data_IF_130938608784
#
_entry.id   IF_130938608784
#
_cell.length_a   1.000
_cell.length_b   1.000
_cell.length_c   1.000
_cell.angle_alpha   90.00
_cell.angle_beta   90.00
_cell.angle_gamma   90.00
#
_symmetry.space_group_name_H-M   'P 1'
#
loop_
_entity.id
_entity.type
_entity.pdbx_description
1 polymer ?
#
# COMPACT_ATOMS: atom_id res chain seq x y z
N UNK A 1 -26.15 7.52 -4.71
CA UNK A 1 -26.22 5.93 -4.41
C UNK A 1 -24.88 5.50 -4.11
N UNK A 2 -25.04 4.82 -3.18
CA UNK A 2 -23.68 4.10 -3.46
C UNK A 2 -23.40 2.76 -4.31
N UNK A 3 -22.39 2.20 -4.87
CA UNK A 3 -22.60 1.24 -6.19
C UNK A 3 -23.46 -0.05 -5.76
N UNK A 4 -24.48 -0.19 -6.67
CA UNK A 4 -25.18 -0.86 -6.52
C UNK A 4 -25.11 -2.06 -6.99
N UNK A 5 -24.06 -2.69 -7.44
CA UNK A 5 -23.14 -3.44 -8.27
C UNK A 5 -23.67 -4.89 -8.00
N UNK A 6 -23.66 -4.93 -6.02
CA UNK A 6 -24.08 -6.07 -5.36
C UNK A 6 -25.98 -6.32 -5.44
N UNK A 7 -26.59 -6.01 -6.00
CA UNK A 7 -27.73 -6.29 -6.80
C UNK A 7 -27.89 -7.15 -7.84
N UNK A 8 -27.38 -6.96 -8.73
CA UNK A 8 -26.74 -7.62 -10.13
C UNK A 8 -27.71 -9.05 -10.24
N UNK A 9 -27.57 -9.89 -9.24
CA UNK A 9 -28.14 -11.29 -9.77
C UNK A 9 -29.29 -11.26 -9.19
N UNK A 10 -30.19 -10.23 -8.39
CA UNK A 10 -31.43 -9.65 -8.55
C UNK A 10 -31.86 -9.49 -9.72
N UNK A 11 -31.17 -8.25 -10.58
CA UNK A 11 -31.77 -7.23 -11.53
C UNK A 11 -31.70 -8.75 -12.95
N UNK A 12 -30.58 -9.21 -12.93
CA UNK A 12 -30.72 -10.30 -13.97
C UNK A 12 -31.74 -11.26 -13.63
N UNK A 13 -32.40 -11.55 -12.76
CA UNK A 13 -33.48 -12.43 -12.94
C UNK A 13 -34.89 -11.46 -13.52
N UNK A 14 -34.78 -10.41 -12.58
CA UNK A 14 -36.03 -9.52 -12.90
C UNK A 14 -35.90 -9.31 -14.19
N UNK A 15 -34.65 -8.27 -14.80
CA UNK A 15 -34.86 -8.11 -16.05
C UNK A 15 -34.43 -9.62 -17.16
N UNK A 16 -34.70 -10.40 -16.83
CA UNK A 16 -34.15 -11.48 -17.85
C UNK A 16 -32.98 -11.31 -18.40
N UNK A 17 -32.09 -11.10 -17.76
CA UNK A 17 -30.53 -10.40 -18.38
C UNK A 17 -30.59 -9.57 -19.51
N UNK A 18 -31.71 -8.90 -19.88
CA UNK A 18 -31.62 -7.31 -20.85
C UNK A 18 -30.91 -6.56 -19.52
N UNK A 19 -29.29 -6.15 -19.60
CA UNK A 19 -28.77 -5.31 -18.83
C UNK A 19 -29.13 -4.52 -19.23
N UNK A 20 -30.41 -3.09 -18.78
CA UNK A 20 -29.81 -1.74 -18.79
C UNK A 20 -28.57 -1.66 -17.95
N UNK A 21 -27.60 -1.68 -18.43
CA UNK A 21 -26.35 -0.85 -18.51
C UNK A 21 -26.92 0.18 -17.35
N UNK A 22 -26.15 0.11 -15.98
CA UNK A 22 -26.18 0.89 -15.07
C UNK A 22 -26.02 2.05 -15.43
N UNK A 23 -26.79 3.10 -16.17
CA UNK A 23 -26.49 4.66 -16.73
C UNK A 23 -26.27 4.99 -16.15
N UNK A 24 -25.31 5.97 -15.98
CA UNK A 24 -25.09 6.99 -14.54
C UNK A 24 -26.24 8.17 -14.90
N UNK A 25 -27.20 8.17 -15.17
CA UNK A 25 -28.84 8.72 -15.44
C UNK A 25 -29.03 8.74 -13.89
N UNK A 26 -29.13 9.80 -12.97
CA UNK A 26 -29.71 9.52 -11.73
C UNK A 26 -31.36 9.31 -12.20
N UNK A 27 -31.89 8.48 -11.27
CA UNK A 27 -33.40 7.83 -11.41
C UNK A 27 -33.82 6.72 -11.87
N UNK A 28 -33.36 6.84 -13.03
CA UNK A 28 -33.48 4.96 -13.16
C UNK A 28 -33.21 3.82 -12.07
N UNK A 29 -32.49 4.04 -10.75
CA UNK A 29 -32.47 3.30 -10.10
C UNK A 29 -33.64 3.14 -9.07
N UNK A 30 -34.08 4.06 -9.08
CA UNK A 30 -35.49 3.96 -7.95
C UNK A 30 -36.27 3.40 -8.75
N UNK A 31 -36.35 3.65 -10.49
CA UNK A 31 -37.27 2.84 -11.25
C UNK A 31 -37.20 1.13 -10.59
N UNK A 32 -36.12 1.13 -10.72
CA UNK A 32 -35.96 -0.72 -11.31
C UNK A 32 -35.92 -1.28 -9.87
N UNK A 33 -35.88 -0.77 -8.69
CA UNK A 33 -35.56 -0.89 -7.12
C UNK A 33 -37.19 -1.09 -7.25
N UNK A 34 -38.14 -0.46 -7.31
CA UNK A 34 -39.56 -0.17 -7.30
C UNK A 34 -40.10 -1.84 -7.96
N UNK A 35 -39.33 -1.90 -8.87
CA UNK A 35 -39.82 -2.89 -9.84
C UNK A 35 -39.61 -4.45 -9.49
N UNK A 36 -38.21 -4.09 -7.96
CA UNK A 36 -38.27 -5.34 -7.66
C UNK A 36 -38.69 -5.29 -6.23
N UNK A 37 -39.11 -4.19 -5.70
CA UNK A 37 -39.85 -4.13 -4.47
C UNK A 37 -41.40 -5.01 -5.35
N UNK A 38 -41.96 -4.73 -6.36
CA UNK A 38 -42.99 -5.20 -6.84
C UNK A 38 -43.15 -6.97 -7.37
N UNK A 39 -41.83 -7.05 -7.45
CA UNK A 39 -41.55 -8.54 -7.91
C UNK A 39 -41.14 -9.23 -6.62
N UNK A 40 -40.91 -8.81 -5.24
CA UNK A 40 -40.02 -9.14 -4.55
C UNK A 40 -40.97 -8.31 -3.25
N UNK A 41 -42.85 -8.81 -2.68
CA UNK A 41 -42.99 -8.28 -1.83
C UNK A 41 -43.07 -8.65 -0.16
N UNK A 42 -42.21 -10.02 -0.06
CA UNK A 42 -41.81 -10.17 0.82
C UNK A 42 -40.98 -9.87 1.54
N UNK A 43 -40.20 -9.34 0.70
CA UNK A 43 -38.78 -8.39 1.22
C UNK A 43 -39.52 -7.19 1.63
N UNK A 44 -38.87 -7.17 3.36
CA UNK A 44 -38.33 -5.33 3.31
C UNK A 44 -37.66 -5.03 2.93
N UNK A 45 -38.36 -3.53 2.01
CA UNK A 45 -37.27 -2.81 1.26
C UNK A 45 -36.87 -1.55 2.02
N UNK A 46 -35.78 -0.71 2.17
CA UNK A 46 -35.45 0.34 2.56
C UNK A 46 -34.42 1.05 1.77
N UNK A 47 -34.77 1.98 1.48
CA UNK A 47 -33.97 2.53 0.09
C UNK A 47 -32.85 3.86 0.78
N UNK A 48 -33.29 4.23 2.40
CA UNK A 48 -32.44 4.62 3.42
C UNK A 48 -31.48 4.09 2.79
N UNK A 49 -31.11 2.61 3.30
CA UNK A 49 -30.24 1.94 3.97
C UNK A 49 -28.91 1.85 2.37
N UNK A 50 -27.85 1.03 3.21
CA UNK A 50 -26.86 0.94 1.97
C UNK A 50 -27.36 -0.32 1.44
N UNK A 51 -27.68 -1.36 2.28
CA UNK A 51 -28.62 -2.56 1.49
C UNK A 51 -29.88 -2.74 1.20
N UNK A 52 -30.60 -2.50 0.54
CA UNK A 52 -31.68 -2.01 0.23
C UNK A 52 -32.71 -2.89 1.10
N UNK A 53 -32.27 -4.23 0.97
CA UNK A 53 -33.85 -4.68 1.95
C UNK A 53 -32.84 -6.01 3.08
N UNK A 54 -33.81 -6.09 4.28
CA UNK A 54 -33.14 -6.88 5.51
C UNK A 54 -32.89 -8.31 5.28
N UNK A 55 -31.82 -8.87 5.25
CA UNK A 55 -31.52 -10.07 5.14
C UNK A 55 -32.09 -11.34 5.93
N UNK A 56 -32.99 -11.29 6.90
CA UNK A 56 -33.32 -11.63 7.17
C UNK A 56 -34.84 -12.06 6.84
N UNK A 57 -35.36 -11.22 5.95
CA UNK A 57 -36.37 -11.38 5.39
C UNK A 57 -36.54 -12.18 4.22
N UNK A 58 -35.27 -12.57 3.62
CA UNK A 58 -34.68 -13.67 2.50
C UNK A 58 -35.19 -15.14 2.45
N UNK A 59 -35.42 -15.66 3.14
CA UNK A 59 -36.55 -16.86 3.72
C UNK A 59 -37.37 -16.84 3.81
N UNK A 60 -38.33 -15.78 3.70
CA UNK A 60 -39.59 -16.14 3.24
C UNK A 60 -39.93 -15.82 1.90
N UNK A 61 -39.01 -15.60 1.21
CA UNK A 61 -38.90 -15.16 -0.77
C UNK A 61 -39.16 -16.90 -1.03
N UNK A 62 -40.62 -17.32 -1.26
CA UNK A 62 -41.67 -18.70 -1.62
C UNK A 62 -40.46 -19.15 -3.09
N UNK A 63 -39.98 -18.62 -4.16
CA UNK A 63 -39.31 -19.20 -5.15
C UNK A 63 -37.96 -18.90 -4.78
N UNK A 64 -37.15 -20.28 -4.92
CA UNK A 64 -36.00 -20.66 -5.07
C UNK A 64 -35.31 -20.32 -5.75
N UNK A 65 -35.44 -19.66 -7.00
CA UNK A 65 -34.39 -18.82 -7.75
C UNK A 65 -33.73 -17.62 -7.33
N UNK A 66 -35.31 -16.41 -6.90
CA UNK A 66 -35.32 -15.43 -6.65
C UNK A 66 -34.59 -15.37 -4.83
N UNK A 67 -35.06 -16.47 -4.42
CA UNK A 67 -34.29 -16.53 -2.90
C UNK A 67 -32.21 -16.55 -3.27
N UNK A 68 -32.03 -17.32 -3.95
CA UNK A 68 -30.96 -17.66 -4.28
C UNK A 68 -29.96 -16.51 -4.62
N UNK A 69 -30.62 -15.40 -5.64
CA UNK A 69 -29.76 -14.09 -6.11
C UNK A 69 -29.80 -13.35 -5.20
N UNK A 70 -31.07 -13.15 -3.77
CA UNK A 70 -30.80 -12.49 -2.89
C UNK A 70 -29.83 -12.80 -2.24
N UNK A 71 -29.79 -14.13 -1.71
CA UNK A 71 -28.34 -14.31 -0.97
C UNK A 71 -27.17 -14.23 -1.81
N UNK A 72 -26.86 -14.25 -3.17
CA UNK A 72 -25.80 -13.59 -3.81
C UNK A 72 -25.46 -12.47 -3.33
N UNK A 73 -26.62 -11.72 -3.63
CA UNK A 73 -26.80 -10.13 -3.61
C UNK A 73 -25.70 -10.18 -2.67
N UNK A 74 -26.68 -10.59 -1.39
CA UNK A 74 -25.88 -10.07 0.04
C UNK A 74 -24.75 -10.58 0.29
N UNK A 75 -24.01 -11.57 -0.55
CA UNK A 75 -22.91 -12.03 -0.67
C UNK A 75 -21.89 -11.15 -1.46
N UNK A 76 -22.15 -10.37 -1.86
CA UNK A 76 -21.89 -9.31 -2.96
C UNK A 76 -21.64 -8.37 -2.15
N UNK A 77 -22.46 -7.49 -1.23
CA UNK A 77 -22.47 -6.56 -0.52
C UNK A 77 -21.49 -6.53 0.78
N UNK A 78 -21.62 -8.07 1.15
CA UNK A 78 -20.33 -8.63 1.74
C UNK A 78 -19.02 -8.12 1.33
N UNK A 79 -18.94 -8.68 0.71
CA UNK A 79 -17.59 -8.28 -0.52
C UNK A 79 -16.95 -7.01 -0.90
N UNK A 80 -18.12 -5.89 -0.62
CA UNK A 80 -17.62 -4.80 -1.24
C UNK A 80 -17.18 -3.99 0.20
N UNK A 81 -17.47 -4.36 1.24
CA UNK A 81 -17.09 -3.94 3.01
C UNK A 81 -15.63 -4.49 3.17
N UNK A 82 -15.18 -5.43 2.59
CA UNK A 82 -13.99 -5.71 3.23
C UNK A 82 -13.04 -5.26 2.10
N UNK A 83 -11.72 -4.08 2.67
CA UNK A 83 -10.76 -3.75 2.09
C UNK A 83 -10.41 -4.60 0.91
N UNK A 84 -10.24 -4.11 -0.38
CA UNK A 84 -9.66 -5.43 -1.34
C UNK A 84 -7.98 -5.12 -1.02
N UNK A 85 -7.62 -6.33 -1.53
CA UNK A 85 -6.27 -6.30 -1.29
C UNK A 85 -5.53 -5.63 -2.28
N UNK A 86 -4.47 -4.95 -1.84
CA UNK A 86 -3.95 -3.92 -2.56
C UNK A 86 -2.71 -5.19 -3.74
N UNK A 87 -2.81 -4.92 -4.97
CA UNK A 87 -2.48 -5.40 -5.45
C UNK A 87 -1.01 -5.59 -5.49
N UNK A 88 -0.02 -6.75 -5.71
CA UNK A 88 0.88 -7.07 -5.32
C UNK A 88 2.17 -5.77 -5.83
N UNK A 89 1.67 -5.64 -7.13
CA UNK A 89 2.79 -5.19 -8.49
C UNK A 89 2.21 -3.49 -7.45
N UNK A 90 1.29 -2.93 -6.54
CA UNK A 90 1.32 -1.17 -6.34
C UNK A 90 2.53 -1.18 -5.34
N UNK A 91 2.66 -2.37 -4.80
CA UNK A 91 3.54 -2.40 -3.05
C UNK A 91 4.90 -2.39 -3.83
N UNK A 92 4.71 -2.87 -4.70
CA UNK A 92 6.87 -2.99 -5.28
C UNK A 92 7.06 -1.51 -5.95
N UNK A 93 6.13 -0.77 -6.48
CA UNK A 93 6.05 0.45 -7.03
C UNK A 93 6.33 1.13 -6.24
N UNK A 94 5.59 1.19 -4.84
CA UNK A 94 5.49 2.28 -4.11
C UNK A 94 6.72 2.17 -3.26
N UNK A 95 7.34 1.27 -3.06
CA UNK A 95 8.64 0.79 -2.17
C UNK A 95 9.83 0.72 -2.79
N UNK A 96 9.68 1.16 -4.19
CA UNK A 96 10.57 1.09 -4.87
C UNK A 96 11.36 2.32 -4.92
N UNK A 97 10.93 3.88 -5.16
CA UNK A 97 11.68 4.88 -4.75
C UNK A 97 12.07 4.67 -3.11
N UNK A 98 11.85 4.15 -2.92
CA UNK A 98 12.24 4.02 -0.98
C UNK A 98 13.32 2.79 -1.00
N UNK A 99 13.72 2.38 -1.86
CA UNK A 99 14.86 1.02 -1.88
C UNK A 99 15.88 2.27 -3.11
N UNK A 100 15.57 2.83 -3.57
CA UNK A 100 16.31 3.55 -4.25
C UNK A 100 16.83 4.35 -3.38
N UNK A 101 16.14 5.39 -2.75
CA UNK A 101 16.80 6.38 -1.61
C UNK A 101 17.86 6.09 -0.32
N UNK A 102 17.62 4.54 -0.34
CA UNK A 102 17.77 3.88 1.15
C UNK A 102 19.49 3.46 0.29
N UNK A 103 19.19 3.15 -1.02
CA UNK A 103 20.84 2.42 -1.68
C UNK A 103 21.52 3.77 -1.93
N UNK A 104 21.12 4.65 -2.03
CA UNK A 104 21.94 6.56 -2.17
C UNK A 104 22.28 6.51 -0.91
N UNK A 105 21.40 6.96 -0.05
CA UNK A 105 22.04 6.78 1.41
C UNK A 105 23.33 6.29 1.88
N UNK A 106 23.10 4.72 1.55
CA UNK A 106 24.10 4.42 2.25
C UNK A 106 25.33 4.34 1.02
N UNK A 107 25.48 4.63 0.02
CA UNK A 107 27.09 5.19 -1.42
C UNK A 107 26.91 6.75 -0.18
N UNK A 108 26.72 7.46 0.28
CA UNK A 108 26.68 8.47 0.20
C UNK A 108 27.79 8.53 1.99
N UNK A 109 26.74 7.70 2.77
CA UNK A 109 27.22 6.78 4.26
C UNK A 109 29.21 6.68 3.41
N UNK A 110 28.92 5.50 2.88
CA UNK A 110 30.01 4.76 2.54
C UNK A 110 31.50 5.91 1.93
N UNK A 111 30.99 6.63 1.29
CA UNK A 111 31.67 7.40 0.53
C UNK A 111 32.44 8.61 1.91
N UNK A 112 31.57 8.60 2.73
CA UNK A 112 32.00 9.57 3.79
C UNK A 112 33.12 9.11 4.77
N UNK A 113 32.38 7.84 5.35
CA UNK A 113 33.27 7.04 5.42
C UNK A 113 34.72 6.57 5.29
N UNK A 114 35.12 6.07 3.96
CA UNK A 114 36.66 6.23 3.40
C UNK A 114 36.84 7.47 3.10
N UNK A 115 36.72 8.90 2.74
CA UNK A 115 36.92 10.18 3.09
C UNK A 115 37.95 10.22 4.58
N UNK A 116 37.19 9.74 5.83
CA UNK A 116 37.27 9.90 6.86
C UNK A 116 38.82 8.88 7.30
N UNK A 117 38.63 7.97 6.95
CA UNK A 117 39.88 6.91 6.91
C UNK A 117 41.22 7.60 6.11
N UNK A 118 40.79 8.15 4.84
CA UNK A 118 41.83 9.05 4.28
C UNK A 118 42.48 10.26 4.67
N UNK A 119 41.49 10.75 5.33
CA UNK A 119 41.89 12.21 6.57
C UNK A 119 43.20 12.13 7.46
N UNK A 120 42.26 10.71 7.94
CA UNK A 120 42.92 9.77 9.37
C UNK A 120 44.50 9.49 8.81
N UNK A 121 44.43 8.75 7.85
CA UNK A 121 45.95 7.90 7.33
C UNK A 121 46.76 9.00 6.99
N UNK A 122 46.08 10.04 5.87
CA UNK A 122 47.25 11.44 5.72
C UNK A 122 47.65 12.49 7.00
N UNK A 123 46.71 12.26 7.93
CA UNK A 123 47.19 13.12 8.90
C UNK A 123 48.34 12.43 10.02
N UNK A 124 48.41 10.43 10.36
CA UNK A 124 48.91 9.57 10.51
C UNK A 124 50.42 10.44 9.97
N UNK A 125 50.47 10.04 8.60
CA UNK A 125 51.67 9.49 7.82
C UNK A 125 52.48 11.10 8.19
N UNK A 126 51.80 12.15 7.68
CA UNK A 126 52.10 13.37 8.50
C UNK A 126 53.04 13.56 9.73
N UNK A 127 51.79 13.27 10.66
CA UNK A 127 52.70 12.90 12.05
C UNK A 127 54.02 12.26 12.35
N UNK A 128 53.80 11.12 11.52
CA UNK A 128 55.42 9.96 11.31
C UNK A 128 56.52 10.82 10.73
N UNK A 129 56.19 11.44 9.23
CA UNK A 129 57.24 12.15 8.92
C UNK A 129 57.75 13.30 9.51
N UNK A 130 56.76 14.01 10.28
CA UNK A 130 57.30 14.87 11.07
C UNK A 130 57.83 14.73 12.36
N UNK A 131 57.82 13.78 12.97
CA UNK A 131 58.76 13.35 14.16
C UNK A 131 60.00 12.63 13.47
N UNK A 132 60.25 11.83 12.55
CA UNK A 132 61.11 11.80 11.75
C UNK A 132 62.05 12.54 11.47
N UNK A 133 61.51 13.87 10.34
CA UNK A 133 61.96 14.89 9.78
C UNK A 133 62.74 15.84 11.61
N UNK A 134 61.62 15.48 12.34
CA UNK A 134 62.43 15.87 13.53
C UNK A 134 63.33 15.30 14.26
N UNK A 135 63.61 14.35 14.36
CA UNK A 135 64.49 13.42 14.61
C UNK A 135 66.38 13.10 13.87
N UNK A 136 65.31 13.35 12.77
CA UNK A 136 66.85 13.43 11.95
C UNK A 136 67.71 14.89 11.69
N UNK A 137 66.78 15.45 11.52
CA UNK A 137 67.32 17.29 11.66
C UNK A 137 68.00 18.04 13.09
N UNK A 138 67.37 17.66 13.85
CA UNK A 138 67.36 18.21 15.51
C UNK A 138 67.44 16.98 16.80
N UNK A 139 67.36 16.04 16.69
CA UNK A 139 67.82 15.22 17.44
C UNK A 139 69.46 14.52 17.98
N UNK A 140 69.91 15.20 16.90
CA UNK A 140 71.68 15.03 16.27
C UNK A 140 72.45 16.12 17.42
N UNK A 141 72.14 16.09 18.79
CA UNK A 141 73.06 16.72 19.59
C UNK A 141 72.95 16.69 21.24
N UNK A 142 72.87 15.16 21.77
CA UNK A 142 73.62 14.36 22.76
C UNK A 142 74.19 13.36 23.22
N UNK A 143 75.16 13.07 22.65
CA UNK A 143 76.51 12.68 22.30
C UNK A 143 77.68 13.73 23.02
N UNK A 144 77.28 13.54 24.18
CA UNK A 144 77.94 13.96 25.13
C UNK A 144 79.30 13.08 25.68
N UNK A 145 80.13 12.20 25.33
CA UNK A 145 80.83 11.22 25.60
C UNK A 145 82.22 10.98 24.70
N UNK A 146 82.93 11.78 23.83
CA UNK A 146 84.11 11.36 23.22
C UNK A 146 84.67 12.87 23.21
N UNK A 147 85.25 13.13 24.48
CA UNK A 147 86.09 14.29 25.05
C UNK A 147 87.05 13.47 26.18
N UNK A 148 88.37 12.87 25.37
CA UNK A 148 89.77 12.75 26.35
C UNK A 148 89.85 12.06 27.88
N UNK A 149 90.47 11.11 27.62
CA UNK A 149 91.38 10.68 28.63
C UNK A 149 92.83 10.20 27.73
#
# INVERSE_FOLDING_TARGET
MKRVQHLTPILNIIFKGKIFFLSRVNGRELIWLKRCEEMLPELYWDYSLDFPFKAKSISKVKDRKHRRACYQSFAQYKKSFKPRPIPKLKILKDEWPALEKWIASMQEATKTAVKKFSDTADAMSYAFNSLENFRTNYMCSWDLAAGED
#
